data_IF_141152381628
#
_entry.id   IF_141152381628
#
_cell.length_a   1.000
_cell.length_b   1.000
_cell.length_c   1.000
_cell.angle_alpha   90.00
_cell.angle_beta   90.00
_cell.angle_gamma   90.00
#
_symmetry.space_group_name_H-M   'P 1'
#
loop_
_entity.id
_entity.type
_entity.pdbx_description
1 polymer ?
#
# COMPACT_ATOMS: atom_id res chain seq x y z
N UNK A 1 -29.03 0.02 1.73
CA UNK A 1 -28.05 0.08 3.06
C UNK A 1 -26.83 -0.26 2.36
N UNK A 2 -25.69 0.45 2.10
CA UNK A 2 -24.69 0.54 1.83
C UNK A 2 -24.21 0.14 -0.01
N UNK A 3 -24.52 1.00 -0.38
CA UNK A 3 -23.70 0.99 -2.22
C UNK A 3 -22.37 0.67 -1.92
N UNK A 4 -21.70 -0.40 -2.08
CA UNK A 4 -20.50 -0.18 -2.37
C UNK A 4 -19.99 0.05 -4.00
N UNK A 5 -19.15 1.36 -3.43
CA UNK A 5 -18.59 2.30 -4.74
C UNK A 5 -17.41 1.59 -4.79
N UNK A 6 -17.57 0.58 -6.03
CA UNK A 6 -15.85 0.09 -6.89
C UNK A 6 -15.44 1.39 -7.42
N UNK A 7 -14.28 1.91 -6.98
CA UNK A 7 -13.29 3.08 -7.45
C UNK A 7 -11.88 2.06 -7.41
N UNK A 8 -11.60 1.84 -9.22
CA UNK A 8 -11.20 2.70 -9.93
C UNK A 8 -9.62 2.43 -9.86
N UNK A 9 -8.89 2.65 -10.99
CA UNK A 9 -9.30 3.33 -12.43
C UNK A 9 -8.04 2.79 -13.64
N UNK A 10 -8.59 2.21 -14.45
CA UNK A 10 -7.73 2.77 -16.41
C UNK A 10 -6.71 2.51 -16.53
N UNK A 11 -6.70 1.58 -16.83
CA UNK A 11 -5.29 1.51 -18.09
C UNK A 11 -5.06 2.98 -18.74
N UNK A 12 -3.61 3.62 -18.62
CA UNK A 12 -3.44 4.63 -19.19
C UNK A 12 -1.80 4.29 -19.85
N UNK A 13 -1.57 3.90 -21.15
CA UNK A 13 -0.21 3.84 -21.63
C UNK A 13 -0.20 5.38 -22.50
N UNK A 14 0.76 5.87 -22.00
CA UNK A 14 1.19 7.09 -21.94
C UNK A 14 2.31 7.62 -20.97
N UNK A 15 3.56 7.73 -21.60
CA UNK A 15 4.58 8.19 -21.42
C UNK A 15 5.06 8.40 -19.75
N UNK A 16 5.73 8.10 -19.30
CA UNK A 16 6.77 8.09 -18.28
C UNK A 16 6.10 8.80 -16.99
N UNK A 17 5.12 8.76 -16.29
CA UNK A 17 3.74 9.06 -15.35
C UNK A 17 5.01 8.47 -14.35
N UNK A 18 5.85 9.71 -13.57
CA UNK A 18 6.45 9.36 -12.50
C UNK A 18 5.36 8.73 -11.37
N UNK A 19 4.93 6.89 -10.89
CA UNK A 19 4.06 6.48 -10.31
C UNK A 19 3.77 7.74 -8.83
N UNK A 20 2.36 8.20 -9.11
CA UNK A 20 2.08 9.37 -8.48
C UNK A 20 2.06 8.75 -6.52
N UNK A 21 3.14 9.74 -6.16
CA UNK A 21 3.16 9.77 -4.92
C UNK A 21 1.86 9.31 -4.17
N UNK A 22 1.49 8.36 -3.56
CA UNK A 22 0.63 7.96 -2.42
C UNK A 22 0.93 8.99 -1.15
N UNK A 23 -0.40 9.54 -1.05
CA UNK A 23 -0.29 10.04 0.55
C UNK A 23 -1.44 8.74 1.38
N UNK A 24 -0.20 8.44 1.98
CA UNK A 24 -0.86 7.70 3.28
C UNK A 24 -1.63 8.46 4.15
N UNK A 25 -3.04 8.10 4.49
CA UNK A 25 -3.79 8.76 5.82
C UNK A 25 -2.87 7.90 7.38
N UNK A 26 -3.23 8.93 8.04
CA UNK A 26 -2.91 8.55 9.71
C UNK A 26 -2.62 7.34 10.14
N UNK A 27 -3.73 6.96 9.98
CA UNK A 27 -4.33 5.49 10.35
C UNK A 27 -3.38 4.52 9.66
N UNK A 28 -3.37 4.86 8.06
CA UNK A 28 -2.47 3.34 7.28
C UNK A 28 -1.16 4.12 7.69
N UNK A 29 -0.37 4.51 7.99
CA UNK A 29 0.90 5.03 8.42
C UNK A 29 0.92 4.01 9.63
N UNK A 30 0.12 4.10 11.04
CA UNK A 30 -0.02 3.70 11.79
C UNK A 30 -0.29 1.93 11.55
N UNK A 31 -0.84 1.50 10.70
CA UNK A 31 -1.31 -0.14 10.61
C UNK A 31 0.14 -0.13 9.97
N UNK A 32 0.66 0.16 8.99
CA UNK A 32 2.10 -0.19 7.87
C UNK A 32 3.45 0.02 9.31
N UNK A 33 3.33 0.91 10.03
CA UNK A 33 4.49 1.19 11.33
C UNK A 33 4.50 -0.53 11.93
N UNK A 34 2.58 -0.65 12.66
CA UNK A 34 2.79 -1.64 13.21
C UNK A 34 2.84 -2.94 12.72
N UNK A 35 2.59 -3.18 11.25
CA UNK A 35 2.79 -4.31 10.75
C UNK A 35 4.50 -4.59 10.18
N UNK A 36 5.24 -3.53 10.13
CA UNK A 36 6.87 -3.74 10.21
C UNK A 36 7.40 -4.17 11.55
N UNK A 37 6.97 -3.54 12.75
CA UNK A 37 7.28 -4.22 13.58
C UNK A 37 7.08 -5.26 13.73
N UNK A 38 6.27 -6.35 13.67
CA UNK A 38 5.84 -7.16 13.64
C UNK A 38 7.01 -8.42 12.80
N UNK A 39 6.54 -7.94 11.35
CA UNK A 39 7.62 -8.68 10.55
C UNK A 39 8.16 -7.87 9.32
N UNK A 40 9.57 -7.78 9.78
CA UNK A 40 10.20 -6.80 8.75
C UNK A 40 10.00 -7.38 7.07
N UNK A 41 9.70 -8.64 6.83
CA UNK A 41 9.64 -9.14 5.90
C UNK A 41 8.05 -10.25 5.89
N UNK A 42 7.13 -9.47 6.00
CA UNK A 42 5.71 -10.03 5.54
C UNK A 42 5.62 -10.47 4.18
N UNK A 43 5.22 -12.34 4.41
CA UNK A 43 5.08 -12.82 3.10
C UNK A 43 3.88 -12.34 2.30
N UNK A 44 4.36 -12.63 1.00
CA UNK A 44 2.82 -12.04 -0.19
C UNK A 44 1.67 -12.16 0.35
N UNK A 45 0.98 -12.98 0.54
CA UNK A 45 -0.28 -12.95 1.78
C UNK A 45 -0.70 -12.05 2.31
N UNK A 46 0.71 -11.81 3.11
CA UNK A 46 0.54 -10.96 4.70
C UNK A 46 0.42 -9.91 3.57
N UNK A 47 1.23 -9.00 2.87
CA UNK A 47 1.00 -7.67 2.14
C UNK A 47 -0.20 -7.91 1.47
N UNK A 48 -0.79 -8.41 1.08
CA UNK A 48 -1.78 -8.65 0.39
C UNK A 48 -2.90 -8.16 1.31
N UNK A 49 -3.09 -9.23 2.71
CA UNK A 49 -4.23 -8.56 3.52
C UNK A 49 -4.15 -7.09 3.68
N UNK A 50 -2.82 -6.54 4.47
CA UNK A 50 -2.63 -5.58 4.47
C UNK A 50 -3.07 -4.39 3.19
N UNK A 51 -2.59 -4.64 2.23
CA UNK A 51 -3.06 -3.78 1.20
C UNK A 51 -4.54 -4.05 0.98
N UNK A 52 -5.75 -4.87 1.47
CA UNK A 52 -7.01 -5.22 0.99
C UNK A 52 -7.40 -4.12 2.22
N UNK A 53 -6.80 -3.97 3.66
CA UNK A 53 -7.23 -3.56 4.52
C UNK A 53 -7.47 -2.22 4.66
N UNK A 54 -6.07 -1.76 3.95
CA UNK A 54 -5.73 -0.23 3.79
C UNK A 54 -6.13 0.28 2.48
N UNK A 55 -7.18 -0.41 1.94
CA UNK A 55 -7.05 -0.01 0.54
C UNK A 55 -6.26 0.69 -0.48
N UNK A 56 -5.08 -0.23 -0.30
CA UNK A 56 -4.07 -0.16 -1.49
C UNK A 56 -4.02 -0.86 -2.36
N UNK A 57 -2.54 -0.70 -3.14
CA UNK A 57 -2.24 -1.80 -3.74
C UNK A 57 -1.24 -2.75 -3.37
N UNK A 58 -0.76 -3.86 -3.26
CA UNK A 58 0.26 -4.49 -2.70
C UNK A 58 1.43 -3.61 -2.58
N UNK A 59 1.71 -3.38 -4.41
CA UNK A 59 3.08 -2.91 -4.50
C UNK A 59 3.44 -1.31 -4.01
N UNK A 60 2.07 -0.83 -3.15
CA UNK A 60 2.36 0.42 -2.57
C UNK A 60 3.17 -0.14 -1.03
N UNK A 61 2.22 -1.13 -0.36
CA UNK A 61 2.83 -1.78 0.82
C UNK A 61 4.32 -2.49 0.40
N UNK A 62 4.52 -2.86 -0.62
CA UNK A 62 6.22 -3.58 -0.94
C UNK A 62 6.97 -2.57 -0.64
N UNK A 63 6.91 -1.00 -1.86
CA UNK A 63 7.65 0.09 -1.79
C UNK A 63 7.73 0.53 0.04
N UNK A 64 6.42 0.63 0.32
CA UNK A 64 6.92 1.19 1.86
C UNK A 64 7.88 0.74 2.52
N UNK A 65 7.75 -0.86 2.87
CA UNK A 65 8.43 -2.13 3.55
C UNK A 65 9.38 -1.56 3.22
N UNK A 66 10.88 -1.66 1.82
CA UNK A 66 11.73 -1.53 0.96
C UNK A 66 12.19 0.05 1.57
N UNK A 67 11.27 1.03 1.70
CA UNK A 67 11.81 1.95 2.02
C UNK A 67 12.20 2.16 3.30
N UNK A 68 10.74 1.38 4.89
CA UNK A 68 11.27 1.62 5.79
C UNK A 68 12.66 0.39 5.80
N UNK A 69 12.96 -0.18 5.17
CA UNK A 69 14.42 -1.28 5.43
C UNK A 69 15.50 -0.27 4.98
N UNK A 70 15.30 0.05 4.01
CA UNK A 70 16.46 1.14 3.81
C UNK A 70 16.85 2.17 4.25
N UNK A 71 16.18 2.83 5.43
CA UNK A 71 16.29 3.92 5.99
C UNK A 71 16.21 3.49 8.01
N UNK A 72 16.28 2.37 7.97
CA UNK A 72 16.82 1.37 9.25
C UNK A 72 18.10 1.36 9.42
#
# INVERSE_FOLDING_TARGET
MKDVELTGSQEDLSSKRRRSRTNFNSWQLEELERAFLASHYPDVFMREALALRLDLKESRVATFEKHMQLFT
#
